data_IF_948811922746
#
_entry.id   IF_948811922746
#
_cell.length_a   1.000
_cell.length_b   1.000
_cell.length_c   1.000
_cell.angle_alpha   90.00
_cell.angle_beta   90.00
_cell.angle_gamma   90.00
#
_symmetry.space_group_name_H-M   'P 1'
#
loop_
_entity.id
_entity.type
_entity.pdbx_description
1 polymer ?
#
# COMPACT_ATOMS: atom_id res chain seq x y z
N UNK A 1 28.24 -58.54 29.34
CA UNK A 1 28.56 -57.08 28.67
C UNK A 1 27.80 -56.22 28.94
N UNK A 2 27.21 -55.15 29.49
CA UNK A 2 26.07 -54.70 29.27
C UNK A 2 26.73 -53.24 28.97
N UNK A 3 26.19 -52.90 27.81
CA UNK A 3 25.90 -51.74 27.03
C UNK A 3 25.06 -50.89 27.42
N UNK A 4 25.85 -49.89 28.28
CA UNK A 4 25.09 -48.57 28.42
C UNK A 4 25.11 -47.54 26.89
N UNK A 5 23.95 -46.68 26.46
CA UNK A 5 23.83 -46.34 25.12
C UNK A 5 23.43 -44.74 26.04
N UNK A 6 24.69 -43.79 25.78
CA UNK A 6 23.98 -42.36 26.58
C UNK A 6 23.36 -41.72 24.99
N UNK A 7 22.42 -41.48 25.66
CA UNK A 7 21.69 -40.42 25.17
C UNK A 7 22.06 -39.00 25.69
N UNK A 8 22.89 -38.42 24.01
CA UNK A 8 22.94 -36.96 24.50
C UNK A 8 22.11 -35.95 24.24
N UNK A 9 21.12 -35.56 25.00
CA UNK A 9 20.44 -34.21 25.07
C UNK A 9 20.71 -32.67 24.36
N UNK A 10 21.03 -32.94 23.02
CA UNK A 10 21.02 -31.40 22.69
C UNK A 10 20.28 -30.51 22.68
N UNK A 11 20.46 -29.63 23.46
CA UNK A 11 19.93 -28.48 24.39
C UNK A 11 20.19 -27.41 23.05
N UNK A 12 19.07 -27.37 21.72
CA UNK A 12 18.92 -26.32 20.72
C UNK A 12 18.50 -25.40 21.77
N UNK A 13 19.41 -24.06 21.81
CA UNK A 13 18.75 -22.27 22.63
C UNK A 13 18.19 -22.07 21.35
N UNK A 14 17.41 -21.54 21.48
CA UNK A 14 16.58 -20.83 20.52
C UNK A 14 17.31 -19.61 20.86
N UNK A 15 17.98 -18.48 20.30
CA UNK A 15 18.00 -17.62 20.39
C UNK A 15 16.79 -16.57 19.93
N UNK A 16 15.99 -16.52 20.71
CA UNK A 16 14.61 -15.36 21.00
C UNK A 16 15.67 -14.07 20.58
N UNK A 17 15.93 -13.94 19.23
CA UNK A 17 16.59 -12.85 18.90
C UNK A 17 14.92 -11.26 18.79
N UNK A 18 14.75 -10.50 19.97
CA UNK A 18 13.29 -10.00 20.58
C UNK A 18 14.00 -8.80 18.73
N UNK A 19 13.17 -9.26 18.19
CA UNK A 19 12.82 -7.53 17.20
C UNK A 19 11.96 -6.80 18.04
N UNK A 20 12.58 -5.91 18.98
CA UNK A 20 12.12 -4.94 19.38
C UNK A 20 11.73 -3.83 18.24
N UNK A 21 10.47 -4.29 17.69
CA UNK A 21 9.56 -3.19 16.64
C UNK A 21 9.85 -1.65 17.25
N UNK A 22 10.42 -0.81 16.78
CA UNK A 22 10.24 0.44 17.00
C UNK A 22 9.75 1.30 17.98
N UNK A 23 9.66 1.49 19.06
CA UNK A 23 8.77 2.37 20.38
C UNK A 23 8.15 3.38 19.61
N UNK A 24 9.28 3.67 18.12
CA UNK A 24 8.59 5.11 17.33
C UNK A 24 7.62 5.04 16.54
N UNK A 25 6.19 5.73 16.22
CA UNK A 25 5.40 5.50 15.14
C UNK A 25 6.40 5.75 14.08
N UNK A 26 6.74 4.92 12.79
CA UNK A 26 7.15 5.32 11.61
C UNK A 26 6.70 6.17 11.13
N UNK A 27 7.57 7.42 11.00
CA UNK A 27 7.23 9.06 10.30
C UNK A 27 6.86 8.76 8.40
N UNK A 28 5.86 9.09 8.20
CA UNK A 28 5.70 8.67 6.79
C UNK A 28 6.86 10.16 6.08
N UNK A 29 7.97 9.50 5.69
CA UNK A 29 8.49 10.03 5.05
C UNK A 29 8.15 10.78 3.75
N UNK A 30 7.16 11.08 3.30
CA UNK A 30 6.12 11.36 1.95
C UNK A 30 6.25 12.97 2.28
N UNK A 31 6.58 13.22 1.22
CA UNK A 31 6.51 14.84 1.29
C UNK A 31 5.31 14.86 0.44
N UNK A 32 4.57 13.97 -0.59
CA UNK A 32 3.07 14.22 -1.31
C UNK A 32 1.91 13.41 -1.10
N UNK A 33 0.60 13.26 -1.05
CA UNK A 33 -0.35 12.11 -1.30
C UNK A 33 -0.56 11.35 -2.50
N UNK A 34 0.28 11.99 -3.79
CA UNK A 34 -0.15 11.30 -4.77
C UNK A 34 0.42 9.61 -5.08
N UNK A 35 -0.69 9.19 -5.26
CA UNK A 35 -0.47 7.72 -5.37
C UNK A 35 0.56 7.59 -6.01
N UNK A 36 1.76 6.52 -5.90
CA UNK A 36 2.75 6.25 -6.78
C UNK A 36 2.60 4.30 -6.58
N UNK A 37 3.20 3.96 -7.86
CA UNK A 37 3.36 2.52 -7.33
C UNK A 37 5.17 1.94 -7.26
N UNK A 38 5.15 0.91 -6.58
CA UNK A 38 7.15 0.78 -6.29
C UNK A 38 7.02 0.09 -8.14
N UNK A 39 8.59 0.24 -8.23
CA UNK A 39 8.89 -0.44 -9.58
C UNK A 39 10.26 -1.21 -9.71
N UNK A 40 10.46 -1.39 -10.62
CA UNK A 40 11.84 -2.43 -10.68
C UNK A 40 12.81 -1.64 -11.59
N UNK A 41 12.39 -0.49 -12.26
CA UNK A 41 13.45 0.52 -13.33
C UNK A 41 14.20 1.00 -12.45
N UNK A 42 15.30 1.20 -13.21
CA UNK A 42 16.39 2.15 -12.66
C UNK A 42 15.83 2.95 -12.86
N UNK A 43 16.46 3.46 -11.01
CA UNK A 43 16.35 5.26 -10.37
C UNK A 43 17.95 6.08 -10.82
N UNK A 44 17.44 7.11 -11.26
CA UNK A 44 18.42 8.20 -11.66
C UNK A 44 18.87 8.79 -9.99
N UNK A 45 20.44 8.87 -10.20
CA UNK A 45 21.13 9.91 -9.45
C UNK A 45 21.16 10.96 -9.68
N UNK A 46 20.87 11.97 -8.83
CA UNK A 46 21.21 13.08 -9.06
C UNK A 46 22.02 13.91 -7.78
N UNK A 47 23.38 14.27 -8.22
CA UNK A 47 24.71 14.38 -7.59
C UNK A 47 24.40 15.77 -7.19
N UNK A 48 25.17 16.60 -6.15
CA UNK A 48 24.86 17.79 -5.95
C UNK A 48 25.81 18.61 -6.80
N UNK A 49 24.49 19.83 -7.42
CA UNK A 49 24.69 20.62 -8.59
C UNK A 49 24.38 19.84 -9.94
N UNK A 50 23.78 18.84 -10.00
CA UNK A 50 22.53 18.68 -10.93
C UNK A 50 21.41 18.63 -10.61
N UNK A 51 20.85 18.62 -11.87
CA UNK A 51 19.15 18.92 -11.64
C UNK A 51 18.18 18.28 -12.73
N UNK A 52 16.96 17.61 -12.25
CA UNK A 52 16.20 17.04 -13.59
C UNK A 52 15.83 18.01 -14.39
N UNK A 53 16.19 17.37 -15.97
CA UNK A 53 15.85 18.47 -16.74
C UNK A 53 14.42 18.42 -17.17
N UNK A 54 13.50 17.41 -16.46
CA UNK A 54 12.15 17.04 -17.06
C UNK A 54 11.52 17.61 -15.47
N UNK A 55 10.41 18.35 -15.63
CA UNK A 55 9.18 18.54 -14.93
C UNK A 55 8.83 16.93 -14.28
N UNK A 56 8.93 17.31 -12.47
CA UNK A 56 8.78 16.48 -11.43
C UNK A 56 8.36 17.27 -10.43
N UNK A 57 7.62 15.89 -9.28
CA UNK A 57 7.24 16.21 -8.17
C UNK A 57 7.78 15.61 -7.07
N UNK A 58 8.27 15.77 -5.73
CA UNK A 58 8.85 15.40 -4.55
C UNK A 58 7.95 14.50 -4.30
N UNK A 59 8.40 13.21 -3.99
CA UNK A 59 7.47 12.18 -3.33
C UNK A 59 8.00 12.11 -1.94
N UNK A 60 9.03 12.28 -1.55
CA UNK A 60 9.74 11.85 -0.41
C UNK A 60 11.13 12.13 0.08
N UNK A 61 11.02 12.98 1.48
CA UNK A 61 12.63 12.85 2.02
C UNK A 61 13.05 11.77 2.47
N UNK A 62 14.46 11.21 1.88
CA UNK A 62 14.61 9.26 2.52
C UNK A 62 15.83 9.73 2.50
N UNK A 63 16.26 8.49 3.75
CA UNK A 63 17.48 8.83 4.55
C UNK A 63 18.06 7.07 4.74
N UNK A 64 19.22 6.99 4.18
CA UNK A 64 20.14 5.39 4.74
C UNK A 64 21.14 5.93 5.62
N UNK A 65 21.01 4.58 6.44
CA UNK A 65 22.45 4.78 7.22
C UNK A 65 22.92 3.38 6.68
N UNK A 66 24.40 3.62 7.25
CA UNK A 66 25.63 2.62 7.25
C UNK A 66 26.24 2.87 8.21
N UNK A 67 27.17 1.48 9.02
CA UNK A 67 28.29 2.11 9.88
C UNK A 67 29.01 3.03 8.99
N UNK A 68 30.20 3.17 10.02
CA UNK A 68 31.49 4.37 9.75
C UNK A 68 32.00 3.58 8.71
N UNK A 69 32.38 2.23 8.14
CA UNK A 69 32.94 2.11 7.42
C UNK A 69 32.50 1.97 5.54
N UNK A 70 30.72 1.67 5.94
CA UNK A 70 29.78 1.92 4.93
C UNK A 70 30.59 2.64 3.13
N UNK A 71 30.86 1.98 2.48
CA UNK A 71 31.16 2.15 0.77
C UNK A 71 30.31 3.53 0.60
N UNK A 72 30.32 4.86 0.33
CA UNK A 72 29.23 5.96 -0.46
C UNK A 72 28.33 5.02 -1.51
N UNK A 73 29.24 4.43 -2.27
CA UNK A 73 28.07 3.58 -3.25
C UNK A 73 26.80 2.42 -2.95
N UNK A 74 27.32 2.22 -1.51
CA UNK A 74 26.24 1.26 -1.04
C UNK A 74 25.48 2.22 -0.32
N UNK A 75 25.55 3.16 0.22
CA UNK A 75 24.75 4.09 0.76
C UNK A 75 23.76 4.75 -0.53
N UNK A 76 24.05 4.93 -1.79
CA UNK A 76 23.38 5.13 -2.94
C UNK A 76 22.19 4.18 -3.72
N UNK A 77 23.38 3.05 -3.50
CA UNK A 77 22.19 2.13 -3.80
C UNK A 77 21.13 1.51 -2.29
N UNK A 78 21.03 1.98 -1.33
CA UNK A 78 20.03 2.07 -0.64
C UNK A 78 18.98 3.43 -0.92
N UNK A 79 19.59 4.47 -1.41
CA UNK A 79 18.46 5.04 -1.79
C UNK A 79 17.82 4.70 -2.33
N UNK A 80 18.52 4.01 -3.45
CA UNK A 80 17.99 4.15 -5.10
C UNK A 80 16.83 2.98 -4.19
N UNK A 81 17.20 1.91 -3.52
CA UNK A 81 16.06 0.53 -3.30
C UNK A 81 15.31 1.02 -2.10
N UNK A 82 14.71 2.35 -1.85
CA UNK A 82 13.89 2.90 -0.69
C UNK A 82 13.55 3.81 -1.61
N UNK A 83 13.70 4.78 -2.33
CA UNK A 83 12.31 5.62 -3.68
C UNK A 83 12.14 4.79 -4.62
N UNK A 84 12.46 3.20 -4.73
CA UNK A 84 11.87 2.02 -5.61
C UNK A 84 10.81 1.74 -5.22
N UNK A 85 10.93 1.72 -3.89
CA UNK A 85 9.49 1.51 -3.16
C UNK A 85 8.38 2.89 -2.83
N UNK A 86 8.83 4.48 -3.41
CA UNK A 86 8.05 5.24 -3.04
C UNK A 86 7.69 5.42 -4.71
N UNK A 87 7.95 4.36 -5.72
CA UNK A 87 7.92 4.33 -6.93
C UNK A 87 8.33 5.61 -7.75
N UNK A 88 9.69 6.26 -7.18
CA UNK A 88 10.04 7.54 -7.70
C UNK A 88 10.85 6.82 -9.01
N UNK A 89 11.55 7.70 -9.72
CA UNK A 89 12.16 8.15 -10.86
C UNK A 89 13.67 8.17 -11.20
N UNK A 90 13.59 8.94 -9.62
CA UNK A 90 15.51 9.82 -9.67
C UNK A 90 15.38 10.16 -8.04
N UNK A 91 16.52 9.95 -7.51
CA UNK A 91 16.64 10.69 -6.42
C UNK A 91 17.75 11.98 -6.40
N UNK A 92 17.29 13.46 -5.95
CA UNK A 92 18.31 13.89 -5.34
C UNK A 92 19.31 14.10 -4.44
N UNK A 93 20.64 13.44 -4.68
CA UNK A 93 21.44 13.44 -3.34
C UNK A 93 21.60 14.77 -2.39
N UNK A 94 21.23 14.70 -1.39
CA UNK A 94 21.62 16.29 -0.53
C UNK A 94 23.27 16.55 0.05
N UNK A 95 23.10 15.74 1.20
CA UNK A 95 24.32 15.93 2.06
C UNK A 95 24.55 14.06 2.28
N UNK A 96 25.92 13.46 2.65
CA UNK A 96 26.64 12.98 3.69
C UNK A 96 26.89 13.33 4.32
N UNK A 97 26.70 13.06 5.86
CA UNK A 97 26.75 13.27 6.90
C UNK A 97 27.57 12.29 7.69
N UNK A 98 28.57 12.40 8.09
CA UNK A 98 29.16 11.27 9.08
C UNK A 98 28.73 11.97 10.91
N UNK A 99 27.83 11.09 11.09
CA UNK A 99 27.22 11.50 13.01
C UNK A 99 27.75 10.21 13.81
N UNK A 100 28.07 10.85 14.92
CA UNK A 100 29.04 10.13 16.04
C UNK A 100 27.62 10.22 17.25
N UNK A 101 27.71 8.81 17.49
CA UNK A 101 26.98 8.69 19.36
C UNK A 101 28.32 8.15 20.11
N UNK A 102 28.03 9.46 21.03
CA UNK A 102 29.12 8.66 22.45
C UNK A 102 28.34 7.81 23.56
N UNK A 103 28.63 6.83 23.95
CA UNK A 103 28.05 5.94 24.73
C UNK A 103 28.78 5.22 26.16
N UNK A 104 28.44 5.02 26.94
CA UNK A 104 29.23 4.21 28.08
C UNK A 104 28.39 2.55 27.51
N UNK A 105 29.54 1.79 27.42
CA UNK A 105 29.19 0.21 27.36
C UNK A 105 28.98 -0.32 29.02
N UNK A 106 28.61 -1.46 28.90
CA UNK A 106 28.28 -2.04 30.18
C UNK A 106 28.92 -2.10 30.97
N UNK A 107 30.88 -1.91 30.70
CA UNK A 107 32.21 -1.94 31.98
C UNK A 107 32.39 -0.38 32.03
N UNK A 108 31.90 0.44 31.50
CA UNK A 108 32.23 1.70 31.78
C UNK A 108 33.01 2.30 30.71
N UNK A 109 33.48 1.88 29.97
CA UNK A 109 34.17 2.26 29.34
C UNK A 109 33.35 3.52 27.89
N UNK A 110 34.15 4.75 27.59
CA UNK A 110 33.67 5.43 26.93
C UNK A 110 33.56 4.63 25.19
N UNK A 111 32.88 4.51 24.41
CA UNK A 111 33.02 3.94 22.72
C UNK A 111 32.18 5.47 22.41
N UNK A 112 32.50 5.04 20.80
CA UNK A 112 32.07 6.20 19.89
C UNK A 112 31.48 5.11 18.80
N UNK A 113 30.33 5.49 18.83
CA UNK A 113 29.42 4.65 17.30
C UNK A 113 29.45 5.31 16.61
N UNK A 114 30.15 5.35 15.23
CA UNK A 114 30.30 6.46 13.84
C UNK A 114 28.67 5.75 12.63
N UNK A 115 28.39 6.59 12.36
CA UNK A 115 27.26 5.77 11.70
C UNK A 115 27.22 7.11 9.74
N UNK A 116 27.10 6.60 8.98
CA UNK A 116 27.24 7.90 7.75
C UNK A 116 25.69 7.71 7.19
N UNK A 117 25.20 8.61 7.16
CA UNK A 117 23.91 9.03 6.79
C UNK A 117 23.95 9.74 5.65
N UNK A 118 23.12 9.04 4.41
CA UNK A 118 22.95 9.85 3.14
C UNK A 118 21.40 10.06 3.04
N UNK A 119 21.24 11.32 2.92
CA UNK A 119 19.84 11.93 2.41
C UNK A 119 19.41 12.16 0.94
N UNK A 120 18.46 12.05 0.66
CA UNK A 120 18.16 12.36 -0.50
C UNK A 120 16.59 13.12 -0.66
N UNK A 121 15.70 13.48 -1.35
CA UNK A 121 14.52 13.42 -2.11
C UNK A 121 14.52 12.57 -3.61
N UNK A 122 13.35 11.76 -3.14
CA UNK A 122 12.83 10.98 -4.04
C UNK A 122 11.67 12.00 -5.00
N UNK A 123 11.93 11.92 -6.20
CA UNK A 123 11.11 12.34 -7.16
C UNK A 123 10.61 11.26 -8.33
N UNK A 124 9.56 11.95 -8.71
CA UNK A 124 8.80 11.10 -10.02
C UNK A 124 8.31 12.23 -11.15
N UNK A 125 8.99 11.63 -12.13
CA UNK A 125 8.87 12.73 -13.28
C UNK A 125 7.28 13.00 -13.99
N UNK A 126 6.87 13.94 -14.03
CA UNK A 126 5.29 14.54 -14.19
C UNK A 126 4.94 13.48 -15.43
N UNK A 127 5.79 12.99 -16.47
CA UNK A 127 5.13 12.40 -18.03
C UNK A 127 4.90 10.87 -17.49
N UNK A 128 5.42 10.27 -16.36
CA UNK A 128 5.61 9.22 -15.85
C UNK A 128 4.54 8.84 -14.61
N UNK A 129 3.87 9.80 -14.27
CA UNK A 129 2.47 9.73 -13.66
C UNK A 129 1.39 9.00 -13.75
N UNK A 130 1.19 7.75 -13.29
CA UNK A 130 -0.21 7.00 -13.49
C UNK A 130 -1.05 7.51 -13.73
N UNK A 131 -2.09 8.84 -13.77
CA UNK A 131 -2.81 9.43 -13.90
C UNK A 131 -4.33 8.21 -13.90
N UNK A 132 -3.80 6.92 -14.60
CA UNK A 132 -4.98 5.91 -14.52
C UNK A 132 -5.30 5.22 -12.76
N UNK A 133 -3.98 6.14 -12.22
CA UNK A 133 -4.56 5.64 -10.42
C UNK A 133 -5.32 6.43 -9.51
N UNK A 134 -6.05 7.42 -10.00
CA UNK A 134 -6.10 9.02 -9.90
C UNK A 134 -7.51 9.39 -10.31
N UNK A 135 -8.70 8.52 -9.80
CA UNK A 135 -9.39 8.95 -10.11
C UNK A 135 -10.50 10.17 -9.86
N UNK A 136 -10.60 11.03 -10.53
CA UNK A 136 -11.48 12.35 -9.86
C UNK A 136 -12.86 12.31 -9.86
N UNK A 137 -13.34 11.74 -10.84
CA UNK A 137 -14.64 11.76 -10.46
C UNK A 137 -15.45 10.14 -10.31
N UNK A 138 -16.44 9.49 -9.90
CA UNK A 138 -16.89 8.37 -9.55
C UNK A 138 -18.59 8.71 -9.91
N UNK A 139 -19.19 8.36 -10.29
CA UNK A 139 -21.03 7.98 -10.50
C UNK A 139 -21.19 6.21 -10.24
N UNK A 140 -22.04 6.17 -9.06
CA UNK A 140 -22.50 5.34 -8.90
C UNK A 140 -23.86 5.29 -9.10
N UNK A 141 -24.21 4.09 -10.19
CA UNK A 141 -25.14 3.75 -10.37
C UNK A 141 -26.27 2.28 -9.68
N UNK A 142 -27.07 2.26 -9.38
CA UNK A 142 -28.12 0.87 -8.90
C UNK A 142 -28.76 0.50 -10.13
N UNK A 143 -28.75 -1.00 -10.54
CA UNK A 143 -29.52 -1.74 -11.54
C UNK A 143 -31.04 -1.56 -10.80
N UNK A 144 -31.95 -1.39 -12.12
CA UNK A 144 -33.34 -1.51 -12.01
C UNK A 144 -33.66 -3.11 -12.81
N UNK A 145 -33.75 -3.99 -12.48
CA UNK A 145 -34.24 -5.20 -13.01
C UNK A 145 -35.83 -4.66 -14.01
N UNK A 146 -36.88 -4.59 -13.62
CA UNK A 146 -37.75 -3.95 -14.11
C UNK A 146 -37.53 -3.42 -15.61
N UNK A 147 -36.83 -2.30 -15.61
CA UNK A 147 -36.33 -1.71 -16.76
C UNK A 147 -35.40 -1.89 -17.27
N UNK A 148 -34.08 -2.77 -16.86
CA UNK A 148 -32.83 -3.56 -17.04
C UNK A 148 -32.31 -2.18 -17.46
N UNK A 149 -32.38 -1.08 -16.57
CA UNK A 149 -31.39 -0.06 -16.84
C UNK A 149 -30.32 0.62 -15.50
N UNK A 150 -29.50 1.06 -15.50
CA UNK A 150 -28.85 2.02 -14.20
C UNK A 150 -29.10 3.26 -14.02
N UNK A 151 -29.92 3.08 -12.61
CA UNK A 151 -30.16 4.73 -12.34
C UNK A 151 -28.93 5.36 -11.56
N UNK A 152 -28.70 6.42 -11.69
CA UNK A 152 -27.84 7.10 -10.95
C UNK A 152 -28.14 7.26 -9.43
N UNK A 153 -27.19 6.92 -8.08
CA UNK A 153 -27.58 7.18 -6.60
C UNK A 153 -26.83 7.94 -5.93
N UNK A 154 -25.19 8.21 -6.81
CA UNK A 154 -24.48 8.76 -6.08
C UNK A 154 -22.96 9.48 -6.86
N UNK A 155 -22.55 10.71 -6.44
CA UNK A 155 -21.54 11.34 -7.41
C UNK A 155 -20.39 11.55 -6.07
N UNK A 156 -19.41 10.95 -6.34
CA UNK A 156 -18.55 11.45 -5.30
C UNK A 156 -17.33 12.58 -6.30
N UNK A 157 -16.64 13.06 -6.03
CA UNK A 157 -15.51 13.79 -6.58
C UNK A 157 -14.01 13.71 -5.32
N UNK A 158 -12.87 13.24 -5.85
CA UNK A 158 -11.70 12.90 -5.02
C UNK A 158 -10.74 14.02 -5.79
N UNK A 159 -10.08 13.87 -4.68
CA UNK A 159 -8.53 14.50 -4.39
C UNK A 159 -7.67 13.37 -5.65
N UNK A 160 -6.29 14.20 -5.42
CA UNK A 160 -5.58 13.02 -6.71
C UNK A 160 -5.00 12.18 -5.60
N UNK A 161 -4.83 12.29 -4.11
CA UNK A 161 -4.36 10.65 -3.38
C UNK A 161 -5.35 9.48 -2.97
N UNK A 162 -6.97 10.33 -3.81
CA UNK A 162 -8.53 9.02 -3.32
C UNK A 162 -8.79 10.14 -2.26
N UNK A 163 -9.18 10.96 -1.98
CA UNK A 163 -9.60 11.20 -0.63
C UNK A 163 -11.62 11.84 -1.49
N UNK A 164 -12.60 11.34 -0.66
CA UNK A 164 -13.25 12.29 -1.08
C UNK A 164 -13.54 13.62 -1.12
N UNK A 165 -13.55 14.35 -1.63
CA UNK A 165 -13.46 15.85 -1.77
C UNK A 165 -15.13 16.63 -1.33
N UNK A 166 -15.83 15.85 -2.30
CA UNK A 166 -17.51 15.77 -2.84
C UNK A 166 -17.86 14.98 -2.74
N UNK A 167 -19.34 15.14 -2.62
CA UNK A 167 -20.64 14.16 -2.34
C UNK A 167 -21.80 14.39 -2.10
N UNK A 168 -22.19 13.93 -3.70
CA UNK A 168 -23.77 14.05 -3.83
C UNK A 168 -24.42 12.96 -3.88
N UNK A 169 -25.59 12.89 -2.76
CA UNK A 169 -26.59 11.77 -2.76
C UNK A 169 -27.51 11.96 -3.49
N UNK A 170 -28.23 10.96 -4.50
CA UNK A 170 -28.99 11.52 -5.16
C UNK A 170 -30.55 10.56 -4.80
N UNK A 171 -30.00 9.63 -3.92
CA UNK A 171 -31.17 8.15 -3.37
C UNK A 171 -31.33 8.49 -2.37
N UNK A 172 -32.17 8.14 -1.25
CA UNK A 172 -32.56 7.33 0.36
C UNK A 172 -31.15 6.20 0.11
N UNK A 173 -30.39 6.03 1.23
CA UNK A 173 -29.73 5.01 1.49
C UNK A 173 -28.39 4.76 0.67
N UNK A 174 -28.21 6.27 -0.47
CA UNK A 174 -26.92 6.39 -1.43
C UNK A 174 -25.82 6.01 -0.55
N UNK A 175 -25.47 6.41 0.46
CA UNK A 175 -24.48 6.10 1.69
C UNK A 175 -24.25 4.84 2.33
N UNK A 176 -25.18 4.54 2.33
CA UNK A 176 -25.47 2.87 3.21
C UNK A 176 -24.57 1.99 2.11
N UNK A 177 -25.73 2.29 1.04
CA UNK A 177 -24.92 1.05 0.26
C UNK A 177 -23.95 1.49 -0.85
N UNK A 178 -23.25 2.26 -1.14
CA UNK A 178 -21.71 2.42 -1.18
C UNK A 178 -20.72 1.67 0.02
N UNK A 179 -20.99 2.40 1.07
CA UNK A 179 -20.21 2.18 2.14
C UNK A 179 -19.92 0.53 1.92
N UNK A 180 -21.33 -0.51 1.88
CA UNK A 180 -21.65 -1.72 1.75
C UNK A 180 -20.91 -2.66 0.98
N UNK A 181 -21.12 -2.24 0.06
CA UNK A 181 -20.77 -2.71 -1.69
C UNK A 181 -19.45 -2.06 -2.21
N UNK A 182 -18.89 -0.81 -1.87
CA UNK A 182 -17.87 -0.24 -2.51
C UNK A 182 -16.80 0.35 -1.55
N UNK A 183 -17.19 1.16 -0.63
CA UNK A 183 -16.54 1.79 0.20
C UNK A 183 -15.90 1.07 1.20
N UNK A 184 -16.10 0.19 1.48
CA UNK A 184 -15.64 -0.94 2.45
C UNK A 184 -14.32 -1.23 1.93
N UNK A 185 -14.19 -1.73 0.72
CA UNK A 185 -13.04 -2.32 -0.13
C UNK A 185 -12.52 -1.94 -1.28
N UNK A 186 -12.57 0.10 -0.86
CA UNK A 186 -11.85 0.66 -1.32
C UNK A 186 -10.32 0.45 -1.31
N UNK A 187 -9.01 0.49 -2.10
CA UNK A 187 -7.71 0.00 -1.64
C UNK A 187 -7.42 1.40 -0.83
N UNK A 188 -7.95 2.29 -0.53
CA UNK A 188 -8.15 3.39 0.01
C UNK A 188 -8.39 3.06 2.25
N UNK A 189 -9.57 2.83 1.82
CA UNK A 189 -9.59 1.96 3.02
C UNK A 189 -9.37 0.69 3.68
N UNK A 190 -8.69 0.35 2.42
CA UNK A 190 -7.61 -0.94 3.31
C UNK A 190 -6.45 -0.43 3.27
N UNK A 191 -6.09 0.75 2.90
CA UNK A 191 -4.90 1.35 3.28
C UNK A 191 -4.48 2.23 4.58
N UNK A 192 -5.58 2.52 4.96
CA UNK A 192 -5.94 2.85 6.41
C UNK A 192 -4.66 3.36 7.29
N UNK A 193 -4.30 4.62 7.73
CA UNK A 193 -3.21 4.53 8.45
C UNK A 193 -3.92 5.45 9.71
N UNK A 194 -3.13 5.74 10.63
CA UNK A 194 -3.37 6.62 11.97
C UNK A 194 -3.16 5.82 13.03
N UNK A 195 -3.90 6.95 14.19
CA UNK A 195 -3.36 6.07 15.55
C UNK A 195 -3.82 5.06 15.94
N UNK A 196 -2.93 3.69 16.19
CA UNK A 196 -3.47 2.43 16.68
C UNK A 196 -3.48 1.42 15.69
N UNK A 197 -2.70 1.77 14.12
CA UNK A 197 -2.74 1.28 13.26
C UNK A 197 -1.39 0.68 13.55
N UNK A 198 -0.70 -0.52 13.26
CA UNK A 198 0.71 -0.93 13.09
C UNK A 198 1.08 -1.91 11.87
N UNK A 199 1.75 -2.23 11.11
CA UNK A 199 2.01 -2.91 9.94
C UNK A 199 3.31 -4.22 9.93
N UNK A 200 3.34 -4.63 9.06
CA UNK A 200 4.45 -5.53 9.15
C UNK A 200 5.05 -5.70 7.22
N UNK A 201 5.83 -4.99 6.77
CA UNK A 201 6.66 -5.47 5.62
C UNK A 201 7.97 -6.67 6.01
N UNK A 202 7.12 -7.69 4.39
CA UNK A 202 8.41 -8.35 3.98
C UNK A 202 8.54 -7.81 2.29
N UNK A 203 9.85 -8.09 2.21
CA UNK A 203 10.58 -7.52 0.90
C UNK A 203 9.98 -6.38 0.30
N UNK A 204 9.85 -5.02 1.15
CA UNK A 204 9.36 -4.17 0.47
C UNK A 204 7.86 -3.90 0.29
N UNK A 205 6.96 -4.92 0.32
CA UNK A 205 5.53 -5.39 0.37
C UNK A 205 4.94 -5.10 2.19
N UNK A 206 3.61 -4.51 1.99
CA UNK A 206 3.10 -4.94 3.19
C UNK A 206 2.19 -6.10 3.32
N UNK A 207 2.39 -7.11 3.93
CA UNK A 207 1.84 -8.23 4.68
C UNK A 207 0.73 -8.49 5.70
N UNK A 208 1.24 -7.29 6.54
CA UNK A 208 0.33 -7.26 7.31
C UNK A 208 -0.13 -6.13 8.08
N UNK A 209 -1.29 -5.99 8.73
CA UNK A 209 -1.86 -4.63 9.32
C UNK A 209 -2.60 -4.81 10.54
N UNK A 210 -2.35 -3.72 11.06
CA UNK A 210 -3.39 -4.24 12.84
C UNK A 210 -3.62 -3.08 13.17
N UNK A 211 -5.15 -2.66 14.14
CA UNK A 211 -5.01 -1.89 14.46
C UNK A 211 -5.56 -2.56 16.24
N UNK A 212 -4.95 -1.12 16.74
CA UNK A 212 -4.95 -1.23 18.26
C UNK A 212 -5.62 -0.35 19.04
N UNK A 213 -6.61 -0.51 19.73
CA UNK A 213 -7.71 0.71 20.50
C UNK A 213 -7.43 0.36 21.87
N UNK A 214 -6.83 1.01 22.93
CA UNK A 214 -6.77 0.86 24.21
C UNK A 214 -6.25 -0.52 24.84
N UNK A 215 -5.11 -0.54 23.85
CA UNK A 215 -4.14 -2.27 24.12
C UNK A 215 -4.88 -3.33 23.40
N UNK A 216 -6.00 -3.82 22.77
CA UNK A 216 -7.03 -4.39 22.01
C UNK A 216 -7.09 -4.29 20.74
N UNK A 217 -6.62 -5.31 20.33
CA UNK A 217 -6.50 -5.75 18.73
C UNK A 217 -7.97 -5.79 18.09
N UNK A 218 -8.61 -4.74 17.48
CA UNK A 218 -9.88 -4.84 16.94
C UNK A 218 -9.81 -5.10 15.16
N UNK A 219 -9.22 -4.96 14.61
CA UNK A 219 -8.94 -5.26 12.55
C UNK A 219 -7.63 -5.83 12.62
N UNK A 220 -7.57 -6.49 12.00
CA UNK A 220 -6.26 -6.81 11.66
C UNK A 220 -6.55 -7.47 9.83
N UNK A 221 -5.31 -7.39 9.28
CA UNK A 221 -5.52 -7.46 7.81
C UNK A 221 -4.07 -7.93 7.79
N UNK A 222 -4.20 -9.47 6.46
CA UNK A 222 -3.10 -10.22 6.03
C UNK A 222 -3.45 -9.76 4.11
N UNK A 223 -1.78 -10.27 3.85
CA UNK A 223 -2.11 -9.33 2.58
C UNK A 223 -1.06 -10.63 1.96
N UNK A 224 -1.97 -11.04 0.72
CA UNK A 224 -1.34 -11.89 0.03
C UNK A 224 -0.36 -11.84 -1.05
N UNK A 225 0.62 -11.97 -1.82
CA UNK A 225 0.71 -11.53 -3.17
C UNK A 225 1.25 -12.78 -4.19
N UNK A 226 1.19 -12.43 -5.48
CA UNK A 226 1.59 -13.73 -6.42
C UNK A 226 2.68 -13.57 -6.75
N UNK A 227 3.42 -14.72 -7.84
CA UNK A 227 4.56 -14.57 -8.62
C UNK A 227 5.22 -13.56 -9.14
N UNK A 228 4.58 -12.60 -9.57
CA UNK A 228 4.89 -11.03 -10.02
C UNK A 228 4.12 -10.21 -8.85
N UNK A 229 4.61 -10.24 -7.74
CA UNK A 229 4.39 -9.47 -6.25
C UNK A 229 2.85 -8.52 -6.97
N UNK A 230 1.98 -9.03 -7.50
CA UNK A 230 0.87 -8.32 -7.44
C UNK A 230 -0.55 -9.25 -6.32
N UNK A 231 -0.89 -8.08 -5.85
CA UNK A 231 -1.83 -8.06 -4.31
C UNK A 231 -2.91 -9.40 -4.76
N UNK A 232 -2.39 -10.26 -4.56
CA UNK A 232 -3.73 -11.77 -4.80
C UNK A 232 -4.49 -11.82 -3.54
N UNK A 233 -4.79 -11.82 -2.74
CA UNK A 233 -5.15 -11.81 -1.69
C UNK A 233 -5.49 -11.28 -0.22
N UNK A 234 -6.76 -10.69 0.20
CA UNK A 234 -6.42 -9.79 1.77
C UNK A 234 -7.46 -10.41 2.71
N UNK A 235 -6.64 -11.46 3.90
CA UNK A 235 -7.65 -12.03 4.99
C UNK A 235 -8.15 -10.60 5.75
N UNK A 236 -9.29 -10.46 6.38
CA UNK A 236 -9.98 -9.57 7.22
C UNK A 236 -9.99 -9.80 8.22
N UNK A 237 -9.42 -10.00 9.55
CA UNK A 237 -10.51 -10.39 10.59
C UNK A 237 -10.62 -8.83 11.31
N UNK A 238 -11.96 -8.65 12.35
CA UNK A 238 -12.74 -7.31 12.56
C UNK A 238 -13.03 -8.19 13.82
N UNK A 239 -13.26 -7.45 15.18
CA UNK A 239 -13.94 -8.03 16.76
C UNK A 239 -15.21 -7.85 16.39
N UNK A 240 -15.36 -6.97 15.86
CA UNK A 240 -17.35 -6.57 15.80
C UNK A 240 -17.85 -6.98 14.50
N UNK A 241 -17.11 -7.82 13.14
CA UNK A 241 -17.47 -7.91 12.03
C UNK A 241 -17.32 -9.27 11.43
N UNK A 242 -17.89 -9.93 10.77
CA UNK A 242 -17.84 -11.10 10.10
C UNK A 242 -16.06 -11.38 9.12
N UNK A 243 -15.67 -12.03 9.25
CA UNK A 243 -13.91 -12.48 8.22
C UNK A 243 -14.31 -12.19 7.18
N UNK A 244 -13.86 -11.59 6.49
CA UNK A 244 -13.42 -11.21 5.28
C UNK A 244 -12.74 -11.46 4.38
N UNK A 245 -12.70 -12.39 3.16
CA UNK A 245 -11.33 -12.06 2.21
C UNK A 245 -11.95 -11.58 1.16
N UNK A 246 -10.91 -10.96 0.28
CA UNK A 246 -11.00 -10.19 -1.00
C UNK A 246 -9.97 -10.98 -1.38
N UNK A 247 -10.51 -11.99 -2.41
CA UNK A 247 -9.60 -12.26 -3.36
C UNK A 247 -9.53 -11.36 -4.74
N UNK A 248 -8.29 -11.31 -5.63
CA UNK A 248 -7.91 -10.31 -6.93
C UNK A 248 -7.50 -11.53 -7.97
N UNK A 249 -8.14 -11.24 -9.12
CA UNK A 249 -7.56 -11.75 -10.67
C UNK A 249 -7.31 -10.57 -11.44
N UNK A 250 -6.28 -11.09 -12.17
CA UNK A 250 -5.92 -10.26 -13.04
C UNK A 250 -5.94 -10.56 -14.84
N UNK A 251 -5.76 -9.80 -15.86
CA UNK A 251 -6.11 -10.23 -17.09
C UNK A 251 -4.40 -10.63 -17.73
N UNK A 252 -4.31 -11.10 -19.01
CA UNK A 252 -3.29 -11.39 -19.75
C UNK A 252 -2.20 -9.81 -19.39
N UNK A 253 -2.95 -9.46 -19.67
CA UNK A 253 -1.72 -7.70 -19.11
C UNK A 253 -1.57 -7.68 -18.29
N UNK A 254 -2.04 -8.01 -17.35
CA UNK A 254 -1.64 -8.11 -15.58
C UNK A 254 -2.47 -6.93 -14.92
N UNK A 255 -3.44 -6.88 -15.60
CA UNK A 255 -4.71 -5.32 -14.79
C UNK A 255 -5.57 -6.21 -14.39
N UNK A 256 -6.06 -5.52 -13.25
CA UNK A 256 -7.08 -5.89 -12.30
C UNK A 256 -8.78 -6.03 -12.71
N UNK A 257 -8.75 -7.78 -13.16
CA UNK A 257 -10.14 -7.85 -14.40
C UNK A 257 -11.12 -8.26 -13.29
N UNK A 258 -10.63 -8.66 -11.94
CA UNK A 258 -11.70 -9.44 -11.09
C UNK A 258 -11.40 -9.31 -9.57
N UNK A 259 -12.67 -8.80 -8.83
CA UNK A 259 -12.68 -8.92 -7.06
C UNK A 259 -13.46 -9.69 -7.12
N UNK A 260 -13.07 -10.83 -5.75
CA UNK A 260 -14.14 -11.48 -5.39
C UNK A 260 -13.81 -11.35 -3.57
N UNK A 261 -15.13 -10.70 -3.26
CA UNK A 261 -15.36 -10.96 -1.79
C UNK A 261 -15.95 -11.83 -1.12
N UNK A 262 -15.34 -12.31 -0.76
CA UNK A 262 -16.05 -13.50 0.75
C UNK A 262 -16.65 -13.30 2.06
N UNK A 263 -17.57 -13.61 2.87
CA UNK A 263 -18.18 -13.52 4.04
C UNK A 263 -18.62 -14.49 4.82
N UNK A 264 -17.40 -15.03 5.68
CA UNK A 264 -17.44 -15.89 6.51
C UNK A 264 -17.50 -17.21 5.26
N UNK A 265 -16.66 -17.12 4.55
CA UNK A 265 -16.21 -18.43 3.26
C UNK A 265 -17.05 -18.14 2.42
N UNK A 266 -17.97 -17.57 2.45
CA UNK A 266 -19.24 -17.72 1.37
C UNK A 266 -18.76 -16.37 0.32
N UNK A 267 -18.92 -16.27 -0.93
CA UNK A 267 -19.20 -15.11 -1.78
C UNK A 267 -19.69 -14.53 -1.43
N UNK A 268 -20.08 -13.23 -1.16
CA UNK A 268 -20.41 -12.28 -1.12
C UNK A 268 -20.74 -10.98 -2.64
N UNK A 269 -19.65 -10.47 -2.59
CA UNK A 269 -19.66 -9.59 -3.54
C UNK A 269 -18.71 -9.86 -5.17
N UNK A 270 -18.93 -9.86 -6.22
CA UNK A 270 -17.87 -9.47 -7.33
C UNK A 270 -17.81 -8.57 -7.90
N UNK A 271 -16.66 -8.36 -8.16
CA UNK A 271 -16.72 -7.30 -8.83
C UNK A 271 -16.08 -7.60 -10.78
N UNK A 272 -16.56 -6.80 -11.43
CA UNK A 272 -15.80 -6.82 -12.64
C UNK A 272 -14.92 -6.15 -12.84
N UNK A 273 -13.97 -5.45 -13.55
CA UNK A 273 -13.71 -4.26 -13.98
C UNK A 273 -13.34 -4.33 -15.76
N UNK A 274 -14.25 -3.15 -15.85
CA UNK A 274 -14.25 -2.50 -17.93
C UNK A 274 -12.87 -1.25 -17.90
N UNK A 275 -12.01 -1.63 -18.82
CA UNK A 275 -10.90 -0.88 -19.09
C UNK A 275 -11.25 -0.07 -20.31
N UNK A 276 -10.66 1.13 -20.31
CA UNK A 276 -11.43 1.63 -21.84
C UNK A 276 -9.88 1.58 -22.81
N UNK A 277 -9.90 2.13 -23.92
CA UNK A 277 -8.42 1.74 -24.66
C UNK A 277 -7.16 2.40 -24.58
N UNK A 278 -7.48 2.96 -23.00
CA UNK A 278 -5.96 4.00 -22.60
C UNK A 278 -5.51 2.67 -21.23
N UNK A 279 -6.21 2.03 -21.33
CA UNK A 279 -5.99 0.82 -20.09
C UNK A 279 -6.52 1.37 -18.66
N UNK A 280 -7.60 2.35 -18.89
CA UNK A 280 -8.14 2.88 -17.38
C UNK A 280 -9.22 2.34 -17.32
N UNK A 281 -9.56 1.90 -15.97
CA UNK A 281 -10.67 1.40 -15.39
C UNK A 281 -12.34 2.42 -15.65
N UNK A 282 -12.80 2.02 -16.88
CA UNK A 282 -13.70 2.96 -17.08
C UNK A 282 -15.02 3.17 -16.36
N UNK A 283 -15.10 1.58 -15.88
CA UNK A 283 -16.30 1.31 -15.43
C UNK A 283 -16.12 -0.14 -14.38
N UNK A 284 -16.81 -0.11 -13.20
CA UNK A 284 -16.96 -1.56 -12.83
C UNK A 284 -18.30 -1.84 -12.45
N UNK A 285 -18.32 -3.10 -12.41
CA UNK A 285 -19.33 -3.92 -12.57
C UNK A 285 -19.76 -4.73 -11.07
N UNK A 286 -20.61 -4.63 -10.75
CA UNK A 286 -20.86 -5.01 -8.91
C UNK A 286 -21.69 -6.04 -8.81
N UNK A 287 -21.53 -7.31 -8.65
CA UNK A 287 -22.36 -8.21 -8.53
C UNK A 287 -23.13 -8.84 -7.40
N UNK A 288 -24.09 -9.14 -6.31
CA UNK A 288 -24.69 -9.46 -5.42
C UNK A 288 -24.68 -11.31 -5.79
N UNK A 289 -23.46 -11.60 -5.60
CA UNK A 289 -23.30 -13.47 -5.97
C UNK A 289 -24.25 -14.42 -5.03
N UNK A 290 -24.55 -13.80 -3.97
CA UNK A 290 -25.84 -14.48 -2.65
C UNK A 290 -26.70 -15.21 -3.14
N UNK A 291 -27.14 -14.42 -4.83
CA UNK A 291 -28.43 -14.17 -5.09
C UNK A 291 -28.29 -15.67 -6.35
N UNK A 292 -29.31 -16.26 -6.47
CA UNK A 292 -29.41 -17.53 -7.04
C UNK A 292 -29.20 -16.97 -9.20
N UNK A 293 -29.52 -15.97 -9.33
CA UNK A 293 -29.09 -15.27 -10.72
C UNK A 293 -28.14 -14.06 -10.34
N UNK A 294 -27.15 -14.33 -11.30
CA UNK A 294 -25.75 -13.32 -11.50
C UNK A 294 -26.45 -12.07 -12.65
N UNK A 295 -27.12 -11.16 -11.72
CA UNK A 295 -26.99 -9.90 -12.04
C UNK A 295 -26.35 -8.19 -11.31
N UNK A 296 -25.73 -7.65 -12.19
CA UNK A 296 -25.45 -6.67 -11.61
C UNK A 296 -26.41 -6.11 -10.60
N UNK A 297 -25.80 -5.91 -9.33
CA UNK A 297 -26.68 -4.65 -8.71
C UNK A 297 -25.66 -3.02 -8.87
N UNK A 298 -24.72 -2.85 -8.74
CA UNK A 298 -24.44 -1.48 -9.12
C UNK A 298 -23.31 -1.58 -9.76
N UNK A 299 -23.28 -0.48 -10.55
CA UNK A 299 -22.16 0.04 -11.39
C UNK A 299 -21.64 1.08 -11.30
N UNK A 300 -20.05 1.46 -11.00
CA UNK A 300 -19.45 2.46 -10.62
C UNK A 300 -18.91 3.03 -12.27
N UNK A 301 -18.43 4.36 -12.50
CA UNK A 301 -17.38 4.77 -14.10
C UNK A 301 -17.10 5.88 -13.16
N UNK A 302 -16.11 5.79 -14.18
CA UNK A 302 -15.04 6.73 -13.67
C UNK A 302 -14.70 7.81 -14.30
N UNK A 303 -14.06 8.89 -13.92
CA UNK A 303 -13.24 9.85 -14.70
C UNK A 303 -11.99 10.13 -14.25
N UNK A 304 -10.62 10.11 -14.73
CA UNK A 304 -9.64 10.40 -14.36
C UNK A 304 -8.81 11.74 -14.09
N UNK A 305 -7.86 12.68 -13.78
CA UNK A 305 -7.54 13.16 -13.37
C UNK A 305 -6.33 13.22 -14.90
N UNK A 306 -6.14 14.51 -15.55
CA UNK A 306 -5.24 14.39 -16.67
C UNK A 306 -4.08 15.15 -15.87
N UNK A 307 -2.29 15.18 -16.14
CA UNK A 307 -1.05 15.42 -15.79
C UNK A 307 -1.38 17.55 -15.66
N UNK A 308 -2.16 18.07 -16.58
CA UNK A 308 -2.57 19.15 -16.48
C UNK A 308 -3.41 20.32 -15.45
N UNK A 309 -3.85 18.44 -14.87
CA UNK A 309 -4.95 19.08 -13.37
C UNK A 309 -4.00 19.02 -12.13
N UNK A 310 -2.56 17.77 -12.21
CA UNK A 310 -1.77 18.02 -11.42
C UNK A 310 -0.47 18.80 -11.10
#
# INVERSE_FOLDING_TARGET
MKKTVLVALAWSTFSLVGCTSSLYPEIDERLTTIPTQPHNNEIEVLFRGEWPQEEYIKLAAIEVHGGENTAYIDLVRGLQMKARRYGADAVMVQENNLTGDVYSNRVGNIETARWSILSAIAIKYRKNLDTGLMPKHQQVEVYDPATNTFQPVLTLAFTPNGEIQEKEELHENAAAMYNNYIGKYTMQNLRQSGAGWSHRMQEGYVVERQLHRDGMLQKSMEFDYDTFRRLKRIRIKSLKDMSEEINYAYDEEGRLSQRTILRSDRPYIQEEYIYDTSGKANQVLIYNINLYEKLPLLRSTYTYYTLEEI
#
